data_IF_311800666706
#
_entry.id   IF_311800666706
#
_cell.length_a   1.000
_cell.length_b   1.000
_cell.length_c   1.000
_cell.angle_alpha   90.00
_cell.angle_beta   90.00
_cell.angle_gamma   90.00
#
_symmetry.space_group_name_H-M   'P 1'
#
loop_
_entity.id
_entity.type
_entity.pdbx_description
1 polymer ?
#
# COMPACT_ATOMS: atom_id res chain seq x y z
N UNK A 1 1.44 -15.48 34.51
CA UNK A 1 1.79 -14.76 33.58
C UNK A 1 2.85 -13.25 34.16
N UNK A 2 4.11 -13.52 33.54
CA UNK A 2 4.83 -11.98 34.17
C UNK A 2 5.09 -10.75 33.75
N UNK A 3 4.18 -10.38 32.33
CA UNK A 3 4.11 -9.59 31.31
C UNK A 3 2.98 -8.90 31.35
N UNK A 4 1.86 -9.85 31.02
CA UNK A 4 0.59 -9.47 30.73
C UNK A 4 -0.04 -8.93 31.95
N UNK A 5 -0.90 -7.74 32.07
CA UNK A 5 -1.39 -6.95 33.00
C UNK A 5 -0.51 -6.11 33.46
N UNK A 6 0.95 -5.85 33.02
CA UNK A 6 1.87 -4.72 33.75
C UNK A 6 1.95 -4.00 32.93
N UNK A 7 2.22 -2.11 33.20
CA UNK A 7 2.44 -1.35 32.20
C UNK A 7 3.90 -1.84 31.98
N UNK A 8 4.57 -2.23 30.39
CA UNK A 8 5.42 -2.24 30.52
C UNK A 8 6.15 -1.04 29.54
N UNK A 9 7.52 -0.46 29.23
CA UNK A 9 8.69 0.54 28.81
C UNK A 9 8.48 -0.19 27.46
N UNK A 10 8.32 0.15 25.95
CA UNK A 10 8.49 -0.22 24.93
C UNK A 10 10.17 0.37 25.01
N UNK A 11 11.16 -0.53 24.25
CA UNK A 11 12.33 -0.41 24.29
C UNK A 11 12.93 0.73 23.24
N UNK A 12 11.93 0.86 22.51
CA UNK A 12 12.54 2.21 21.49
C UNK A 12 12.27 3.52 21.73
N UNK A 13 11.20 3.70 22.61
CA UNK A 13 11.07 5.37 23.18
C UNK A 13 11.86 5.76 22.89
N UNK A 14 12.86 6.08 23.44
CA UNK A 14 13.92 6.67 24.07
C UNK A 14 14.30 7.43 22.73
N UNK A 15 14.61 6.27 21.56
CA UNK A 15 15.24 6.97 20.74
C UNK A 15 14.66 7.40 19.35
N UNK A 16 13.09 7.56 19.47
CA UNK A 16 12.17 8.30 18.91
C UNK A 16 12.02 9.40 19.49
N UNK A 17 11.61 9.43 20.84
CA UNK A 17 11.72 10.91 21.75
C UNK A 17 13.30 11.72 21.51
N UNK A 18 13.74 11.02 21.29
CA UNK A 18 15.31 12.27 21.06
C UNK A 18 15.56 12.50 20.06
N UNK A 19 14.92 11.51 18.71
CA UNK A 19 15.47 12.01 17.03
C UNK A 19 16.54 10.96 17.22
N UNK A 20 17.13 10.25 17.85
CA UNK A 20 18.32 9.29 17.69
C UNK A 20 17.39 8.25 16.86
N UNK A 21 16.67 7.77 16.47
CA UNK A 21 15.93 7.07 15.72
C UNK A 21 16.41 7.28 14.02
N UNK A 22 16.88 6.10 13.55
CA UNK A 22 17.04 6.33 12.41
C UNK A 22 15.78 5.24 11.43
N UNK A 23 15.41 5.96 10.42
CA UNK A 23 14.34 5.43 9.39
C UNK A 23 14.61 5.41 8.25
N UNK A 24 13.95 4.53 7.14
CA UNK A 24 14.70 4.36 6.16
C UNK A 24 14.86 5.43 5.09
N UNK A 25 14.14 6.17 5.42
CA UNK A 25 14.39 7.29 4.58
C UNK A 25 15.79 8.56 4.72
N UNK A 26 15.86 8.42 6.38
CA UNK A 26 17.45 8.74 6.58
C UNK A 26 18.75 8.22 6.13
N UNK A 27 18.36 6.97 5.15
CA UNK A 27 19.51 7.01 5.07
C UNK A 27 19.92 6.84 3.89
N UNK A 28 21.57 7.38 3.83
CA UNK A 28 22.16 7.78 3.02
C UNK A 28 23.09 7.18 2.71
N UNK A 29 23.50 7.02 1.64
CA UNK A 29 24.81 6.20 0.96
C UNK A 29 25.68 6.98 -0.29
N UNK A 30 27.14 7.07 0.03
CA UNK A 30 27.79 7.68 -0.78
C UNK A 30 27.37 7.03 -2.73
N UNK A 31 26.84 8.04 -3.73
CA UNK A 31 26.52 7.73 -4.62
C UNK A 31 24.96 7.50 -4.53
N UNK A 32 24.27 7.73 -3.84
CA UNK A 32 23.02 7.07 -4.05
C UNK A 32 21.87 8.55 -4.59
N UNK A 33 20.96 7.62 -5.55
CA UNK A 33 20.06 8.43 -6.38
C UNK A 33 18.76 8.17 -5.32
N UNK A 34 18.13 8.91 -6.11
CA UNK A 34 16.57 9.28 -5.21
C UNK A 34 15.60 8.84 -6.80
N UNK A 35 14.57 7.58 -6.23
CA UNK A 35 13.52 7.39 -7.30
C UNK A 35 11.64 8.47 -6.33
N UNK A 36 11.03 8.48 -7.28
CA UNK A 36 9.60 8.27 -6.97
C UNK A 36 9.16 7.48 -7.81
N UNK A 37 8.24 6.89 -7.70
CA UNK A 37 7.55 6.22 -8.27
C UNK A 37 6.06 6.37 -8.45
N UNK A 38 5.10 6.18 -9.63
CA UNK A 38 3.75 6.17 -9.40
C UNK A 38 3.29 4.80 -10.19
N UNK A 39 2.46 3.85 -9.58
CA UNK A 39 1.29 2.98 -9.90
C UNK A 39 0.39 3.55 -10.98
N UNK A 40 -0.13 2.78 -11.45
CA UNK A 40 -1.89 2.71 -12.05
C UNK A 40 -2.65 2.68 -10.62
N UNK A 41 -3.95 3.93 -11.10
CA UNK A 41 -4.26 4.27 -9.78
C UNK A 41 -5.22 3.13 -9.68
N UNK A 42 -5.55 1.82 -10.32
CA UNK A 42 -6.66 0.89 -10.65
C UNK A 42 -5.64 -0.40 -10.64
N UNK A 43 -6.34 -1.23 -9.73
CA UNK A 43 -5.73 -2.48 -9.46
C UNK A 43 -5.72 -3.31 -10.72
N UNK A 44 -4.68 -3.89 -11.13
CA UNK A 44 -4.64 -5.15 -12.62
C UNK A 44 -4.55 -3.69 -13.42
N UNK A 45 -4.49 -2.68 -13.59
CA UNK A 45 -4.64 -1.70 -14.42
C UNK A 45 -2.71 -1.56 -14.90
N UNK A 46 -2.56 -1.26 -16.23
CA UNK A 46 -0.79 -0.97 -17.15
C UNK A 46 -0.84 0.52 -17.45
N UNK A 47 0.49 0.40 -17.69
CA UNK A 47 1.59 1.39 -17.98
C UNK A 47 0.89 1.17 -20.11
N UNK A 48 0.07 1.84 -20.95
CA UNK A 48 0.11 1.91 -22.02
C UNK A 48 0.80 3.02 -22.46
N UNK A 49 1.35 4.31 -21.98
CA UNK A 49 2.35 4.85 -22.49
C UNK A 49 3.01 6.00 -21.53
N UNK A 50 3.96 6.52 -21.65
CA UNK A 50 4.48 7.63 -20.86
C UNK A 50 5.61 8.48 -22.15
N UNK A 51 5.15 9.88 -21.80
CA UNK A 51 6.31 10.88 -22.45
C UNK A 51 7.75 11.33 -21.46
N UNK A 52 8.30 10.05 -21.71
CA UNK A 52 9.54 10.38 -20.58
C UNK A 52 10.77 12.03 -21.12
N UNK A 53 11.12 11.67 -22.59
CA UNK A 53 11.65 13.21 -22.91
C UNK A 53 11.16 14.89 -22.31
N UNK A 54 9.64 14.51 -21.57
CA UNK A 54 9.43 15.89 -20.96
C UNK A 54 10.08 15.72 -19.37
N UNK A 55 10.05 14.54 -18.33
CA UNK A 55 10.94 14.59 -17.50
C UNK A 55 12.34 14.41 -17.14
N UNK A 56 13.12 13.81 -18.61
CA UNK A 56 14.46 13.74 -18.81
C UNK A 56 15.07 15.02 -18.60
N UNK A 57 14.96 16.09 -19.39
CA UNK A 57 15.26 17.04 -19.59
C UNK A 57 15.27 18.37 -17.90
N UNK A 58 14.47 18.04 -16.99
CA UNK A 58 14.17 18.64 -16.02
C UNK A 58 15.21 18.28 -14.99
N UNK A 59 15.73 19.31 -13.74
CA UNK A 59 17.20 19.70 -13.07
C UNK A 59 16.89 18.34 -12.50
N UNK A 60 17.86 17.70 -12.02
CA UNK A 60 18.71 16.53 -11.25
C UNK A 60 18.21 15.54 -11.71
N UNK A 61 17.63 15.17 -12.92
CA UNK A 61 17.12 14.25 -13.43
C UNK A 61 17.65 13.31 -14.23
N UNK A 62 17.84 12.21 -13.42
CA UNK A 62 19.04 10.95 -14.18
C UNK A 62 18.22 9.89 -15.28
N UNK A 63 17.06 9.88 -14.70
CA UNK A 63 16.31 8.28 -15.91
C UNK A 63 14.89 8.48 -15.37
N UNK A 64 14.00 8.12 -16.36
CA UNK A 64 12.62 7.68 -16.03
C UNK A 64 12.51 6.07 -16.96
N UNK A 65 12.12 5.42 -16.09
CA UNK A 65 12.08 4.14 -16.59
C UNK A 65 10.47 3.92 -15.88
N UNK A 66 10.39 2.52 -17.03
CA UNK A 66 8.92 1.75 -16.36
C UNK A 66 9.51 0.63 -15.27
N UNK A 67 8.36 0.70 -14.10
CA UNK A 67 8.61 -0.13 -13.75
C UNK A 67 7.75 -1.82 -13.52
N UNK A 68 8.10 -2.87 -13.96
CA UNK A 68 7.22 -3.98 -14.15
C UNK A 68 6.10 -2.94 -14.87
N UNK A 69 4.68 -3.95 -15.30
CA UNK A 69 3.68 -3.41 -16.24
C UNK A 69 3.10 -2.35 -16.09
N UNK A 70 3.29 -1.82 -14.75
CA UNK A 70 2.03 -1.10 -13.88
C UNK A 70 2.25 0.14 -13.59
N UNK A 71 3.61 0.44 -13.38
CA UNK A 71 3.92 1.60 -12.95
C UNK A 71 5.31 2.45 -13.39
N UNK A 72 5.69 3.74 -13.06
CA UNK A 72 6.96 4.33 -13.68
C UNK A 72 7.58 5.18 -12.68
N UNK A 73 8.72 5.18 -12.48
CA UNK A 73 9.46 5.89 -12.32
C UNK A 73 10.27 6.57 -13.15
N UNK A 74 10.86 8.00 -12.34
CA UNK A 74 12.16 8.93 -12.51
C UNK A 74 12.61 8.99 -10.91
N UNK A 75 13.83 8.88 -11.55
CA UNK A 75 15.23 8.88 -10.83
C UNK A 75 16.41 9.73 -10.80
N UNK A 76 16.08 10.45 -9.95
CA UNK A 76 17.19 12.16 -10.08
C UNK A 76 18.63 11.88 -8.50
N UNK A 77 18.67 13.16 -8.80
CA UNK A 77 19.80 12.90 -7.67
C UNK A 77 19.14 13.34 -5.88
N UNK A 78 17.72 14.02 -6.32
CA UNK A 78 17.30 14.50 -4.75
C UNK A 78 15.83 13.63 -5.20
N UNK A 79 14.87 13.57 -3.71
CA UNK A 79 13.72 13.05 -4.13
C UNK A 79 12.63 14.18 -4.25
N UNK A 80 13.14 15.26 -4.49
CA UNK A 80 12.64 16.61 -4.68
C UNK A 80 12.38 16.60 -6.03
N UNK A 81 13.70 16.30 -6.95
CA UNK A 81 13.64 16.47 -8.23
C UNK A 81 13.09 15.51 -9.02
N UNK A 82 13.05 14.18 -8.23
CA UNK A 82 12.55 12.77 -8.86
C UNK A 82 10.67 12.77 -8.74
N UNK A 83 10.26 13.29 -7.21
CA UNK A 83 8.79 13.92 -7.57
C UNK A 83 8.29 14.81 -8.61
N UNK A 84 8.84 16.13 -7.93
CA UNK A 84 8.84 16.97 -9.20
C UNK A 84 8.77 16.70 -10.99
N UNK A 85 9.53 15.96 -11.59
CA UNK A 85 9.29 15.67 -12.17
C UNK A 85 8.47 14.48 -12.66
N UNK A 86 8.46 13.30 -11.79
CA UNK A 86 7.23 12.37 -11.80
C UNK A 86 5.84 12.98 -12.38
N UNK A 87 5.40 14.04 -11.12
CA UNK A 87 4.55 14.25 -11.38
C UNK A 87 3.82 15.78 -12.98
N UNK A 88 5.33 15.67 -13.31
CA UNK A 88 5.27 16.46 -14.92
C UNK A 88 4.48 15.73 -15.60
N UNK A 89 4.82 14.20 -15.56
CA UNK A 89 5.46 13.07 -16.04
C UNK A 89 3.97 12.63 -17.29
N UNK A 90 3.42 13.00 -17.97
CA UNK A 90 2.19 12.58 -18.69
C UNK A 90 2.44 11.09 -18.97
N UNK A 91 1.13 10.33 -18.23
CA UNK A 91 1.41 8.76 -18.27
C UNK A 91 -0.17 8.24 -18.87
N UNK A 92 -0.15 8.03 -19.61
CA UNK A 92 -1.61 7.16 -20.05
C UNK A 92 -1.70 5.73 -19.83
N UNK A 93 -2.45 5.31 -19.10
CA UNK A 93 -3.07 4.46 -18.35
C UNK A 93 -4.09 3.45 -18.97
N UNK A 94 -3.65 2.15 -19.12
CA UNK A 94 -4.76 1.16 -19.25
C UNK A 94 -5.15 0.61 -17.82
N UNK A 95 -6.14 1.03 -17.68
CA UNK A 95 -7.59 0.91 -16.72
C UNK A 95 -7.65 -0.74 -16.44
N UNK A 96 -8.21 -1.12 -17.66
CA UNK A 96 -8.72 -2.42 -17.43
C UNK A 96 -9.77 -2.75 -17.08
N UNK A 97 -10.16 -3.53 -16.60
CA UNK A 97 -11.40 -4.92 -16.35
C UNK A 97 -11.81 -3.74 -14.86
N UNK A 98 -11.13 -3.30 -14.03
CA UNK A 98 -11.43 -2.92 -13.05
C UNK A 98 -11.48 -1.38 -12.90
N UNK A 99 -11.87 -0.68 -13.98
CA UNK A 99 -11.80 0.63 -13.90
C UNK A 99 -12.93 0.99 -13.82
N UNK A 100 -14.54 0.27 -13.69
CA UNK A 100 -15.72 0.61 -13.18
C UNK A 100 -15.54 0.13 -11.87
N UNK A 101 -14.99 -0.32 -11.09
CA UNK A 101 -15.24 -1.00 -9.55
C UNK A 101 -14.86 0.44 -8.95
N UNK A 102 -16.01 0.32 -7.95
CA UNK A 102 -16.50 1.68 -7.26
C UNK A 102 -16.51 0.72 -5.75
N UNK A 103 -16.72 1.92 -4.50
CA UNK A 103 -16.67 1.47 -3.14
C UNK A 103 -18.31 1.15 -3.38
N UNK A 104 -19.13 1.59 -3.85
CA UNK A 104 -20.78 1.36 -3.99
C UNK A 104 -20.97 -0.28 -4.91
N UNK A 105 -20.16 -0.30 -5.85
CA UNK A 105 -20.55 -1.57 -6.59
C UNK A 105 -20.03 -2.83 -5.44
N UNK A 106 -18.61 -2.19 -4.62
CA UNK A 106 -18.36 -3.62 -4.01
C UNK A 106 -19.29 -3.54 -2.91
N UNK A 107 -19.92 -2.52 -2.48
CA UNK A 107 -21.00 -2.75 -0.98
C UNK A 107 -22.17 -3.77 -1.07
N UNK A 108 -22.55 -3.42 -2.91
CA UNK A 108 -23.23 -3.56 -3.14
C UNK A 108 -23.18 -5.90 -3.15
N UNK A 109 -22.20 -5.87 -3.99
CA UNK A 109 -21.29 -7.00 -3.96
C UNK A 109 -21.28 -7.97 -2.56
N UNK A 110 -20.78 -7.36 -2.11
CA UNK A 110 -20.91 -7.71 -0.44
C UNK A 110 -22.46 -8.17 0.33
N UNK A 111 -23.51 -7.25 -0.01
CA UNK A 111 -24.28 -7.09 0.82
C UNK A 111 -25.16 -8.50 -0.57
N UNK A 112 -25.10 -8.77 -1.26
CA UNK A 112 -25.61 -9.84 -2.11
C UNK A 112 -24.98 -11.03 -1.69
N UNK A 113 -23.68 -10.98 -1.04
CA UNK A 113 -23.63 -12.50 -1.03
C UNK A 113 -23.71 -12.67 1.00
N UNK A 114 -24.34 -11.87 1.51
CA UNK A 114 -25.06 -12.17 2.73
C UNK A 114 -26.15 -13.16 2.56
N UNK A 115 -27.02 -12.63 1.13
CA UNK A 115 -28.02 -13.27 1.55
C UNK A 115 -28.20 -14.88 0.30
N UNK A 116 -26.83 -14.92 0.24
CA UNK A 116 -26.47 -16.60 -0.33
C UNK A 116 -26.48 -17.69 0.41
N UNK A 117 -27.40 -19.00 -0.08
CA UNK A 117 -27.24 -19.90 0.72
C UNK A 117 -26.55 -20.44 0.72
N UNK A 118 -25.52 -20.74 0.48
CA UNK A 118 -24.16 -21.52 -0.14
C UNK A 118 -22.97 -20.69 0.50
N UNK A 119 -22.68 -20.84 1.66
CA UNK A 119 -21.36 -19.98 1.71
C UNK A 119 -19.83 -20.61 0.90
N UNK A 120 -19.14 -19.51 0.48
CA UNK A 120 -17.89 -19.90 -0.09
C UNK A 120 -16.75 -20.50 0.62
N UNK A 121 -16.66 -20.25 2.06
CA UNK A 121 -16.04 -21.26 2.62
C UNK A 121 -16.51 -21.09 4.20
N UNK A 122 -16.32 -22.11 4.88
CA UNK A 122 -16.74 -22.47 6.39
C UNK A 122 -15.60 -22.12 7.52
N UNK A 123 -15.44 -20.84 7.57
CA UNK A 123 -14.30 -21.06 8.33
C UNK A 123 -14.15 -21.77 9.60
N UNK A 124 -15.54 -21.87 10.61
CA UNK A 124 -15.28 -22.31 11.30
C UNK A 124 -16.86 -23.00 11.68
N UNK A 125 -17.04 -24.11 12.09
CA UNK A 125 -18.49 -24.31 12.43
C UNK A 125 -18.89 -25.08 14.19
N UNK A 126 -19.34 -24.49 14.98
CA UNK A 126 -20.29 -24.93 16.03
C UNK A 126 -21.33 -25.12 16.21
N UNK A 127 -22.23 -25.94 16.06
CA UNK A 127 -23.54 -26.09 16.23
C UNK A 127 -24.21 -25.81 15.61
N UNK A 128 -25.66 -25.65 15.16
CA UNK A 128 -26.65 -24.87 14.25
C UNK A 128 -26.69 -23.76 14.64
N UNK A 129 -26.12 -22.46 14.33
CA UNK A 129 -26.54 -21.28 14.18
C UNK A 129 -27.69 -20.48 13.79
N UNK A 130 -28.44 -21.26 12.51
CA UNK A 130 -29.66 -20.91 12.08
C UNK A 130 -30.60 -21.56 12.42
N UNK A 131 -30.67 -22.52 12.71
CA UNK A 131 -31.86 -23.16 13.66
C UNK A 131 -31.57 -22.00 15.23
N UNK A 132 -30.88 -22.10 16.11
CA UNK A 132 -30.54 -21.03 16.72
C UNK A 132 -31.13 -20.21 17.24
N UNK A 133 -31.02 -19.20 15.80
CA UNK A 133 -31.44 -17.67 15.58
C UNK A 133 -33.18 -17.86 15.39
N UNK A 134 -33.39 -19.34 14.38
CA UNK A 134 -34.72 -18.91 14.37
C UNK A 134 -35.34 -19.21 15.18
N UNK A 135 -35.39 -20.18 16.03
CA UNK A 135 -35.97 -20.64 17.46
C UNK A 135 -35.98 -19.50 18.42
N UNK A 136 -35.10 -18.48 18.82
CA UNK A 136 -34.35 -17.50 19.69
C UNK A 136 -35.95 -16.62 19.83
N UNK A 137 -36.30 -16.30 21.78
CA UNK A 137 -37.37 -15.60 21.66
C UNK A 137 -37.05 -14.12 21.47
N UNK A 138 -35.61 -13.63 21.23
CA UNK A 138 -35.61 -12.24 21.11
C UNK A 138 -34.50 -11.87 19.94
N UNK A 139 -34.46 -11.35 19.17
CA UNK A 139 -33.64 -11.27 17.78
C UNK A 139 -33.10 -9.69 17.69
N UNK A 140 -31.75 -9.44 18.19
CA UNK A 140 -31.77 -8.51 16.86
C UNK A 140 -30.56 -8.29 16.35
N UNK A 141 -30.67 -7.42 14.99
CA UNK A 141 -30.30 -7.31 13.63
C UNK A 141 -30.05 -6.09 13.91
N UNK A 142 -28.04 -5.91 12.89
CA UNK A 142 -27.57 -4.70 12.78
C UNK A 142 -26.79 -5.08 11.59
N UNK A 143 -26.49 -4.14 10.74
CA UNK A 143 -25.49 -4.24 9.74
C UNK A 143 -24.33 -2.75 9.61
N UNK A 144 -23.47 -3.51 9.80
CA UNK A 144 -22.27 -2.17 9.76
C UNK A 144 -21.47 -2.94 9.33
N UNK A 145 -21.05 -1.45 8.39
CA UNK A 145 -20.03 -1.26 7.57
C UNK A 145 -19.18 -0.27 7.41
N UNK A 146 -17.78 -0.83 7.37
CA UNK A 146 -16.67 0.00 7.21
C UNK A 146 -15.84 -0.12 5.66
N UNK A 147 -16.10 1.29 5.46
CA UNK A 147 -15.08 1.46 4.51
C UNK A 147 -13.57 0.85 4.24
N UNK A 148 -12.80 0.85 3.18
CA UNK A 148 -11.83 0.36 2.99
C UNK A 148 -10.45 1.43 3.28
N UNK A 149 -9.69 1.42 3.97
CA UNK A 149 -9.03 2.01 4.79
C UNK A 149 -7.56 1.93 3.91
N UNK A 150 -6.75 3.23 3.80
CA UNK A 150 -5.31 3.34 3.43
C UNK A 150 -4.67 2.77 4.23
N UNK A 151 -3.66 2.23 4.50
CA UNK A 151 -2.18 1.62 5.07
C UNK A 151 -1.78 3.00 5.13
N UNK A 152 -2.06 4.43 5.63
CA UNK A 152 -0.91 5.60 5.93
C UNK A 152 -0.06 5.17 6.92
N UNK A 153 0.90 4.57 7.03
CA UNK A 153 2.21 4.59 8.12
C UNK A 153 2.43 6.12 8.55
N UNK A 154 2.94 6.08 9.68
CA UNK A 154 3.40 7.18 10.23
C UNK A 154 4.94 7.83 9.20
N UNK A 155 5.58 6.63 8.74
CA UNK A 155 6.65 6.65 8.64
C UNK A 155 6.53 6.25 6.97
N UNK A 156 6.43 7.34 5.96
CA UNK A 156 6.27 7.10 4.85
C UNK A 156 7.26 5.91 3.86
N UNK A 157 5.80 4.87 3.25
CA UNK A 157 6.21 4.06 2.26
C UNK A 157 7.67 4.24 1.48
N UNK A 158 9.15 3.52 1.85
CA UNK A 158 10.03 3.64 1.31
C UNK A 158 10.80 2.56 1.51
N UNK A 159 11.72 2.54 0.39
CA UNK A 159 12.85 1.17 0.45
C UNK A 159 14.28 1.64 -0.38
N UNK A 160 15.42 1.92 0.21
CA UNK A 160 16.48 1.62 -0.20
C UNK A 160 17.33 0.75 -0.72
N UNK A 161 17.76 0.59 -1.66
CA UNK A 161 18.98 -0.99 -2.09
C UNK A 161 19.93 -0.65 -2.76
N UNK A 162 20.79 -1.48 -2.23
CA UNK A 162 22.36 -1.46 -2.99
C UNK A 162 22.51 -2.45 -3.38
N UNK A 163 22.66 -2.43 -5.07
CA UNK A 163 22.59 -3.48 -5.79
C UNK A 163 24.13 -3.86 -6.32
N UNK A 164 24.82 -4.97 -6.12
CA UNK A 164 26.14 -5.36 -6.67
C UNK A 164 25.80 -6.75 -7.13
N UNK A 165 26.73 -6.66 -8.35
CA UNK A 165 26.76 -8.51 -9.23
C UNK A 165 26.70 -9.77 -8.43
N UNK A 166 27.08 -9.71 -6.90
CA UNK A 166 26.91 -10.48 -6.11
C UNK A 166 25.53 -10.49 -4.87
N UNK A 167 25.15 -9.39 -4.70
CA UNK A 167 23.98 -9.38 -3.76
C UNK A 167 23.44 -7.69 -4.13
N UNK A 168 22.01 -8.24 -3.52
CA UNK A 168 21.54 -7.01 -3.10
C UNK A 168 20.88 -6.65 -1.48
N UNK A 169 21.71 -5.45 -1.04
CA UNK A 169 21.01 -5.19 0.42
C UNK A 169 20.21 -4.69 0.16
N UNK A 170 18.24 -4.71 1.00
CA UNK A 170 17.57 -3.57 1.27
C UNK A 170 17.29 -3.36 2.42
N UNK A 171 17.16 -2.02 2.65
CA UNK A 171 16.83 -1.34 3.61
C UNK A 171 15.17 -0.63 3.49
N UNK A 172 14.11 -1.06 4.21
CA UNK A 172 12.77 -0.66 4.31
C UNK A 172 12.04 -1.03 5.73
N UNK A 173 11.14 0.01 6.08
CA UNK A 173 10.29 0.02 7.52
C UNK A 173 9.45 -1.34 7.09
N UNK A 174 9.39 -2.08 8.09
CA UNK A 174 8.39 -3.54 8.06
C UNK A 174 7.44 -3.71 9.32
#
# INVERSE_FOLDING_TARGET
WKIIGKSVKRLDTVDKVTGAQVYGFDLKMPGMLNAAIKDCPVFGGKVKSFEAAKAQGMPGVKNVVQVGDSAVAVVADTWWHAKTALDALPIVWDEGENAKVSSESIAKWLAEGLDNAQPAYIGNQNGDAKAAIASAAKKVEAVYNYPYQNHATMEPMNATALYTPDKCDVWCGT
#
